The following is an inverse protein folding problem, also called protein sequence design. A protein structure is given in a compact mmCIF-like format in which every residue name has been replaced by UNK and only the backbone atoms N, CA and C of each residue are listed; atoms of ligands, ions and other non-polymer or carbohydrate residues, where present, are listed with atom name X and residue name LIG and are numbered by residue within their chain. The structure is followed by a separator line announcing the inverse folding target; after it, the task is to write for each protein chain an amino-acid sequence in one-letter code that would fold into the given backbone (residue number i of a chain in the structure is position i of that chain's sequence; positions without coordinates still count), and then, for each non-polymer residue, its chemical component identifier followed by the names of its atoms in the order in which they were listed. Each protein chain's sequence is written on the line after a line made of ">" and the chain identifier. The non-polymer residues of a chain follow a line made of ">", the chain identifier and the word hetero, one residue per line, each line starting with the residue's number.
data_IF_290667866880
#
_entry.id   IF_290667866880
#
_cell.length_a   1.000
_cell.length_b   1.000
_cell.length_c   1.000
_cell.angle_alpha   90.00
_cell.angle_beta   90.00
_cell.angle_gamma   90.00
#
_symmetry.space_group_name_H-M   'P 1'
#
loop_
_entity.id
_entity.type
_entity.pdbx_description
1 polymer ?
#
# COMPACT_ATOMS: atom_id res chain seq x y z
N UNK A 1 17.03 -14.88 0.09
CA UNK A 1 16.11 -13.43 -0.21
C UNK A 1 16.92 -13.65 -1.66
N UNK A 2 16.20 -13.46 -2.95
CA UNK A 2 16.34 -12.95 -4.17
C UNK A 2 16.19 -11.50 -4.49
N UNK A 3 16.11 -10.58 -3.12
CA UNK A 3 16.58 -8.90 -3.28
C UNK A 3 14.87 -8.47 -3.92
N UNK A 4 13.85 -9.49 -4.09
CA UNK A 4 12.94 -9.10 -4.86
C UNK A 4 12.37 -8.05 -3.20
N UNK A 5 11.86 -6.59 -3.63
CA UNK A 5 10.75 -5.75 -2.82
C UNK A 5 9.33 -6.44 -2.54
N UNK A 6 8.82 -7.06 -1.67
CA UNK A 6 7.05 -7.25 -1.98
C UNK A 6 6.40 -6.42 -0.76
N UNK A 7 5.61 -5.59 -1.44
CA UNK A 7 5.10 -4.65 -0.28
C UNK A 7 3.75 -4.77 -0.34
N UNK A 8 3.10 -4.41 0.88
CA UNK A 8 1.26 -4.59 1.57
C UNK A 8 0.89 -3.06 1.75
N UNK A 9 -0.18 -2.93 1.35
CA UNK A 9 -0.80 -2.03 2.47
C UNK A 9 -2.44 -2.51 2.42
N UNK A 10 -3.02 -2.38 3.43
CA UNK A 10 -4.11 -2.94 3.86
C UNK A 10 -4.71 -2.27 4.82
N UNK A 11 -6.00 -1.58 4.65
CA UNK A 11 -6.60 -0.60 5.68
C UNK A 11 -7.96 -1.67 6.34
N UNK A 12 -8.08 -1.32 8.12
CA UNK A 12 -9.56 -2.18 8.00
C UNK A 12 -10.21 -1.15 8.70
N UNK A 13 -11.86 -1.34 8.73
CA UNK A 13 -12.60 -0.72 9.62
C UNK A 13 -13.74 -1.92 10.35
N UNK A 14 -13.91 -1.07 11.59
CA UNK A 14 -14.48 -2.52 12.24
C UNK A 14 -14.04 -3.97 12.19
N UNK A 15 -12.45 -3.81 12.46
CA UNK A 15 -11.50 -5.05 12.50
C UNK A 15 -11.99 -5.99 11.52
N UNK A 16 -12.70 -5.67 9.94
CA UNK A 16 -13.04 -5.88 8.60
C UNK A 16 -12.13 -5.93 7.88
N UNK A 17 -11.71 -6.35 6.70
CA UNK A 17 -11.00 -5.89 5.46
C UNK A 17 -11.69 -4.67 4.87
N UNK A 18 -11.26 -3.57 4.67
CA UNK A 18 -12.10 -2.55 3.75
C UNK A 18 -11.43 -2.11 2.92
N UNK A 19 -10.00 -1.58 2.76
CA UNK A 19 -9.41 -1.37 1.34
C UNK A 19 -7.84 -2.08 1.36
N UNK A 20 -7.51 -2.71 -0.06
CA UNK A 20 -6.00 -2.79 -0.19
C UNK A 20 -5.56 -2.14 -1.43
N UNK A 21 -4.11 -1.94 -1.37
CA UNK A 21 -3.43 -1.05 -2.30
C UNK A 21 -2.53 -2.76 -3.45
N UNK A 22 -2.84 -2.71 -4.01
CA UNK A 22 -2.14 -3.99 -5.24
C UNK A 22 -1.11 -2.87 -5.85
N UNK A 23 -0.03 -3.32 -5.29
CA UNK A 23 1.47 -2.60 -6.00
C UNK A 23 1.48 -2.73 -7.64
N UNK A 24 0.97 -4.32 -7.75
CA UNK A 24 1.56 -4.50 -9.21
C UNK A 24 1.06 -3.65 -10.66
N UNK A 25 -0.37 -3.47 -9.72
CA UNK A 25 -1.48 -2.66 -10.84
C UNK A 25 -1.38 -1.01 -10.70
N UNK A 26 -0.94 -0.50 -9.51
CA UNK A 26 -1.21 1.10 -8.70
C UNK A 26 -2.34 0.96 -8.52
N UNK A 27 -3.49 -0.10 -8.28
CA UNK A 27 -4.41 0.29 -7.75
C UNK A 27 -4.83 -0.01 -6.56
N UNK A 28 -6.38 0.67 -6.32
CA UNK A 28 -6.92 0.14 -4.63
C UNK A 28 -8.18 -1.37 -5.18
N UNK A 29 -8.08 -1.72 -4.19
CA UNK A 29 -9.44 -2.92 -4.18
C UNK A 29 -10.30 -2.57 -2.98
N UNK A 30 -11.45 -2.32 -3.42
CA UNK A 30 -12.20 -2.45 -2.21
C UNK A 30 -12.91 -3.79 -1.97
N UNK A 31 -13.30 -3.56 -0.58
CA UNK A 31 -14.04 -4.93 0.11
C UNK A 31 -14.96 -5.33 0.14
N UNK A 32 -15.82 -3.71 -0.37
CA UNK A 32 -16.94 -3.50 -0.17
C UNK A 32 -17.84 -2.55 -0.89
N UNK A 33 -19.12 -2.36 -0.54
CA UNK A 33 -19.75 -1.10 -1.59
C UNK A 33 -19.63 0.01 -0.81
N UNK A 34 -19.01 0.11 0.63
CA UNK A 34 -18.61 1.74 1.33
C UNK A 34 -16.95 2.00 1.10
N UNK A 35 -16.38 0.78 0.58
CA UNK A 35 -15.18 1.03 0.53
C UNK A 35 -15.04 1.82 -0.74
N UNK A 36 -15.30 1.27 -1.85
CA UNK A 36 -15.90 2.34 -3.40
C UNK A 36 -15.80 3.74 -2.57
N UNK A 37 -16.42 4.24 -2.06
CA UNK A 37 -16.18 6.00 -2.17
C UNK A 37 -14.64 5.97 -1.59
N UNK A 38 -14.43 5.44 -0.87
CA UNK A 38 -13.17 5.96 -0.47
C UNK A 38 -11.86 5.63 -1.88
N UNK A 39 -12.06 4.24 -2.04
CA UNK A 39 -11.39 3.87 -3.66
C UNK A 39 -11.23 4.46 -4.73
N UNK A 40 -12.41 5.19 -5.26
CA UNK A 40 -12.84 6.91 -6.37
C UNK A 40 -12.18 7.82 -5.78
N UNK A 41 -12.29 8.08 -4.48
CA UNK A 41 -11.45 9.44 -4.23
C UNK A 41 -10.14 9.39 -3.99
N UNK A 42 -9.70 8.02 -3.66
CA UNK A 42 -7.86 8.02 -3.26
C UNK A 42 -7.73 7.71 -5.15
N UNK A 43 -8.17 7.43 -5.84
CA UNK A 43 -8.07 7.28 -7.62
C UNK A 43 -7.74 8.72 -7.81
N UNK A 44 -8.90 9.25 -7.30
CA UNK A 44 -8.89 11.08 -8.06
C UNK A 44 -8.07 11.72 -7.60
N UNK A 45 -7.51 11.50 -6.03
CA UNK A 45 -6.75 12.24 -4.94
C UNK A 45 -4.86 11.82 -5.82
N UNK A 46 -4.90 10.76 -6.71
CA UNK A 46 -3.67 10.03 -7.26
C UNK A 46 -3.26 9.56 -6.27
N UNK A 47 -3.43 8.85 -4.89
CA UNK A 47 -3.01 8.36 -3.53
C UNK A 47 -2.03 7.34 -4.21
N UNK A 48 -2.22 6.69 -5.53
CA UNK A 48 -1.65 4.83 -5.92
C UNK A 48 0.00 5.27 -5.95
N UNK A 49 0.35 6.81 -6.29
CA UNK A 49 1.43 7.07 -6.90
C UNK A 49 2.74 7.07 -5.41
N UNK A 50 1.85 7.88 -4.76
CA UNK A 50 2.54 8.20 -2.80
C UNK A 50 3.09 6.52 -2.58
N UNK A 51 1.55 5.94 -2.64
CA UNK A 51 1.52 4.28 -2.13
C UNK A 51 2.74 3.36 -2.94
N UNK A 52 2.88 3.90 -4.11
CA UNK A 52 3.86 2.93 -4.90
C UNK A 52 5.54 3.49 -4.62
N UNK A 53 5.83 4.54 -4.05
CA UNK A 53 7.21 5.34 -4.23
C UNK A 53 7.13 5.05 -2.41
N UNK A 54 6.69 5.06 -1.50
CA UNK A 54 6.85 4.49 -0.29
C UNK A 54 7.32 2.91 -0.02
N UNK A 55 5.91 1.94 -1.04
CA UNK A 55 6.48 0.53 -1.03
C UNK A 55 7.51 0.24 -1.42
N UNK A 56 8.18 0.73 -2.89
CA UNK A 56 8.83 0.22 -3.57
C UNK A 56 10.42 0.94 -3.21
N UNK A 57 10.51 1.76 -2.80
CA UNK A 57 11.80 2.93 -2.76
C UNK A 57 12.28 3.01 -0.69
N UNK A 58 11.19 3.84 -0.25
CA UNK A 58 11.16 4.29 0.98
C UNK A 58 11.32 3.46 1.91
N UNK A 59 10.04 2.33 2.17
CA UNK A 59 10.06 1.26 2.95
C UNK A 59 11.50 0.53 3.05
N UNK A 60 11.89 -0.04 1.79
CA UNK A 60 12.96 -0.63 2.26
C UNK A 60 13.68 -0.37 2.11
N UNK A 61 14.11 1.11 2.07
CA UNK A 61 16.08 2.10 2.17
C UNK A 61 15.51 2.31 3.90
N UNK A 62 14.56 2.39 4.14
CA UNK A 62 14.50 2.42 5.73
C UNK A 62 14.57 1.11 6.30
N UNK A 63 14.01 0.09 5.96
CA UNK A 63 14.33 -1.50 6.29
C UNK A 63 15.78 -1.67 6.50
N UNK A 64 16.57 -1.43 5.00
CA UNK A 64 18.15 -1.58 5.09
C UNK A 64 18.98 -0.99 6.09
N UNK A 65 18.63 0.44 6.64
CA UNK A 65 19.13 1.49 7.49
C UNK A 65 19.38 0.69 8.50
N UNK A 66 17.90 0.54 8.63
CA UNK A 66 17.28 0.54 10.70
C UNK A 66 17.86 -1.07 10.74
N UNK A 67 17.77 -2.38 10.20
CA UNK A 67 18.38 -3.59 10.08
C UNK A 67 20.04 -3.79 10.60
N UNK A 68 20.57 -2.89 9.97
CA UNK A 68 22.18 -2.69 10.56
C UNK A 68 22.68 -1.88 11.50
N UNK A 69 21.92 -1.47 12.21
CA UNK A 69 21.93 -1.72 13.58
C UNK A 69 21.78 -2.39 14.73
N UNK A 70 21.17 -3.59 14.66
CA UNK A 70 20.89 -4.73 15.43
C UNK A 70 21.91 -5.47 14.77
#
# INVERSE_FOLDING_TARGET
>A
SDGSVRGSNRFGYDGRDFLSFQLGSKSFVAADDAAEVTRRRWEDENVAERRENYLKHICPEWLRKYVGYG
#
